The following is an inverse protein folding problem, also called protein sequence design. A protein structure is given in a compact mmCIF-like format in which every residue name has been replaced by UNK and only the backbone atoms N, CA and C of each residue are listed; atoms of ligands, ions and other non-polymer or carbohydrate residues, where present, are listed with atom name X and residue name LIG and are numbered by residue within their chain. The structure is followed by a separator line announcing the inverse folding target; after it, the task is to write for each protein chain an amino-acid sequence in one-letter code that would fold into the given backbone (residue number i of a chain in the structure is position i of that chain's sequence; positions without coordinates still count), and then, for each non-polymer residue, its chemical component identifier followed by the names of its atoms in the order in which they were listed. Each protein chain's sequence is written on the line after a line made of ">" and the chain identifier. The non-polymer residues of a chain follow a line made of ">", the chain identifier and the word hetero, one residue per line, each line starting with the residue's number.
data_IF_808310084077
#
_entry.id   IF_808310084077
#
_cell.length_a   1.000
_cell.length_b   1.000
_cell.length_c   1.000
_cell.angle_alpha   90.00
_cell.angle_beta   90.00
_cell.angle_gamma   90.00
#
_symmetry.space_group_name_H-M   'P 1'
#
loop_
_entity.id
_entity.type
_entity.pdbx_description
1 polymer ?
#
# COMPACT_ATOMS: atom_id res chain seq x y z
N UNK A 1 -11.38 -12.89 3.50
CA UNK A 1 -11.26 -12.00 1.86
C UNK A 1 -11.56 -11.73 1.31
N UNK A 2 -11.71 -10.68 0.43
CA UNK A 2 -12.43 -10.33 -1.18
C UNK A 2 -11.26 -10.51 -2.24
N UNK A 3 -12.14 -10.37 -3.50
CA UNK A 3 -11.31 -10.81 -4.56
C UNK A 3 -12.35 -10.04 -5.27
N UNK A 4 -11.55 -8.75 -6.29
CA UNK A 4 -12.34 -8.11 -7.31
C UNK A 4 -11.88 -7.79 -8.13
N UNK A 5 -12.92 -8.30 -9.43
CA UNK A 5 -11.91 -7.86 -10.59
C UNK A 5 -12.51 -6.95 -11.40
N UNK A 6 -11.56 -5.91 -12.11
CA UNK A 6 -12.49 -4.62 -12.87
C UNK A 6 -11.91 -4.58 -14.27
N UNK A 7 -12.50 -4.02 -15.07
CA UNK A 7 -12.13 -4.10 -16.19
C UNK A 7 -12.93 -2.69 -16.59
N UNK A 8 -11.47 -1.71 -17.34
CA UNK A 8 -11.11 -0.52 -17.49
C UNK A 8 -12.05 -0.24 -18.98
N UNK A 9 -13.05 0.67 -19.48
CA UNK A 9 -12.84 0.87 -20.64
C UNK A 9 -12.99 2.51 -21.09
N UNK A 10 -12.11 3.54 -21.66
CA UNK A 10 -12.37 4.48 -21.85
C UNK A 10 -12.71 5.53 -20.73
N UNK A 11 -11.90 5.08 -19.67
CA UNK A 11 -11.95 5.56 -18.08
C UNK A 11 -13.00 5.35 -17.19
N UNK A 12 -13.80 4.15 -17.45
CA UNK A 12 -14.80 3.96 -16.85
C UNK A 12 -14.67 2.23 -16.52
N UNK A 13 -14.91 1.79 -15.27
CA UNK A 13 -14.59 0.38 -14.43
C UNK A 13 -15.57 -0.45 -14.58
N UNK A 14 -15.62 -1.50 -15.20
CA UNK A 14 -16.99 -2.47 -14.25
C UNK A 14 -16.73 -3.64 -13.87
N UNK A 15 -17.72 -4.00 -13.17
CA UNK A 15 -16.96 -5.39 -12.37
C UNK A 15 -17.26 -6.21 -13.09
N UNK A 16 -16.06 -7.05 -13.12
CA UNK A 16 -16.39 -8.35 -13.27
C UNK A 16 -16.40 -9.56 -12.61
N UNK A 17 -15.79 -9.68 -11.66
CA UNK A 17 -15.67 -10.84 -10.70
C UNK A 17 -15.68 -10.07 -9.04
N UNK A 18 -16.75 -10.71 -8.48
CA UNK A 18 -16.48 -10.53 -7.20
C UNK A 18 -16.61 -12.01 -6.55
N UNK A 19 -15.54 -12.56 -5.36
CA UNK A 19 -15.43 -13.01 -4.33
C UNK A 19 -15.84 -12.96 -2.90
N UNK A 20 -16.36 -13.38 -2.05
CA UNK A 20 -16.05 -13.52 -0.35
C UNK A 20 -15.36 -14.93 -0.09
N UNK A 21 -14.51 -15.20 0.89
CA UNK A 21 -14.21 -16.05 0.92
C UNK A 21 -13.91 -15.86 3.22
N UNK A 22 -14.54 -16.67 3.80
CA UNK A 22 -13.94 -16.15 5.14
C UNK A 22 -12.48 -17.16 6.03
N UNK A 23 -11.70 -16.12 6.10
CA UNK A 23 -10.26 -16.17 6.78
C UNK A 23 -10.96 -16.34 8.31
N UNK A 24 -9.69 -17.59 8.77
CA UNK A 24 -9.78 -17.58 10.32
C UNK A 24 -9.38 -16.59 10.59
N UNK A 25 -9.65 -16.19 12.47
CA UNK A 25 -9.29 -14.60 12.47
C UNK A 25 -7.75 -15.16 13.20
N UNK A 26 -7.12 -16.30 13.23
CA UNK A 26 -5.76 -16.64 13.74
C UNK A 26 -4.87 -16.31 12.67
N UNK A 27 -5.64 -16.48 10.92
CA UNK A 27 -4.38 -16.52 9.69
C UNK A 27 -4.17 -15.48 9.85
N UNK A 28 -4.44 -14.02 10.12
CA UNK A 28 -4.22 -12.80 10.11
C UNK A 28 -4.09 -11.94 11.62
N UNK A 29 -3.24 -11.79 12.57
CA UNK A 29 -3.57 -10.75 13.40
C UNK A 29 -2.78 -8.93 13.39
N UNK A 30 -3.58 -8.40 13.41
CA UNK A 30 -2.70 -6.92 13.75
C UNK A 30 -1.68 -6.59 12.35
N UNK A 31 -2.88 -7.45 11.00
CA UNK A 31 -2.05 -6.93 9.81
C UNK A 31 -0.47 -7.91 9.68
N UNK A 32 -0.17 -8.70 10.59
CA UNK A 32 0.65 -9.74 9.65
C UNK A 32 -0.09 -11.25 9.73
N UNK A 33 0.44 -11.77 8.91
CA UNK A 33 0.59 -13.53 8.65
C UNK A 33 0.84 -14.06 9.52
N UNK A 34 -0.20 -14.94 10.59
CA UNK A 34 0.55 -15.52 11.09
C UNK A 34 0.56 -17.46 10.64
N UNK A 35 -0.79 -17.64 9.54
CA UNK A 35 -0.57 -18.91 9.04
C UNK A 35 -0.67 -18.79 7.30
N UNK A 36 0.17 -19.03 6.80
CA UNK A 36 0.39 -18.31 5.44
C UNK A 36 -0.39 -19.62 4.69
N UNK A 37 -0.43 -21.01 4.93
CA UNK A 37 -1.16 -22.06 4.79
C UNK A 37 -2.55 -21.60 4.06
N UNK A 38 -3.69 -20.97 5.75
CA UNK A 38 -5.48 -21.03 5.65
C UNK A 38 -4.97 -19.30 4.76
N UNK A 39 -3.85 -18.52 4.22
CA UNK A 39 -4.26 -17.46 3.13
C UNK A 39 -4.32 -17.92 2.10
N UNK A 40 -3.57 -18.51 1.57
CA UNK A 40 -3.01 -19.71 0.39
C UNK A 40 -4.12 -20.62 -0.14
N UNK A 41 -5.00 -21.00 0.94
CA UNK A 41 -6.32 -22.20 0.82
C UNK A 41 -7.04 -21.27 0.31
N UNK A 42 -7.51 -20.26 1.10
CA UNK A 42 -8.29 -18.95 0.97
C UNK A 42 -8.37 -18.33 -0.38
N UNK A 43 -7.07 -17.59 -0.95
CA UNK A 43 -6.93 -17.71 -2.51
C UNK A 43 -6.77 -18.25 -3.30
N UNK A 44 -6.57 -20.02 -3.13
CA UNK A 44 -7.41 -20.79 -4.29
C UNK A 44 -8.77 -21.12 -4.18
N UNK A 45 -9.00 -21.02 -3.09
CA UNK A 45 -10.72 -21.09 -3.31
C UNK A 45 -11.60 -20.07 -3.68
N UNK A 46 -11.11 -18.62 -3.60
CA UNK A 46 -11.34 -17.65 -4.05
C UNK A 46 -11.61 -17.56 -5.88
N UNK A 47 -10.39 -18.17 -6.24
CA UNK A 47 -9.62 -18.03 -7.18
C UNK A 47 -10.87 -19.17 -8.09
N UNK A 48 -10.76 -20.63 -7.71
CA UNK A 48 -11.88 -21.62 -8.31
C UNK A 48 -13.08 -21.06 -8.16
N UNK A 49 -13.52 -20.32 -7.43
CA UNK A 49 -14.61 -19.85 -7.26
C UNK A 49 -15.65 -18.74 -7.71
N UNK A 50 -14.75 -17.91 -8.44
CA UNK A 50 -14.87 -16.62 -8.91
C UNK A 50 -14.31 -17.01 -10.97
N UNK A 51 -13.45 -18.05 -10.59
CA UNK A 51 -12.86 -18.04 -12.53
C UNK A 51 -11.83 -17.54 -12.68
N UNK A 52 -11.45 -16.64 -11.44
CA UNK A 52 -9.99 -15.43 -12.33
C UNK A 52 -9.07 -16.19 -12.46
N UNK A 53 -8.00 -15.41 -13.50
CA UNK A 53 -7.19 -16.07 -14.35
C UNK A 53 -5.82 -15.34 -14.67
N UNK A 54 -6.58 -14.40 -14.17
CA UNK A 54 -4.99 -12.76 -14.40
C UNK A 54 -4.15 -12.82 -13.77
N UNK A 55 -3.00 -12.87 -14.46
CA UNK A 55 -1.13 -13.01 -14.02
C UNK A 55 -1.05 -12.18 -12.97
N UNK A 56 -1.66 -11.24 -12.31
CA UNK A 56 -0.79 -10.59 -11.27
C UNK A 56 -2.81 -9.72 -10.64
N UNK A 57 -1.86 -9.72 -9.48
CA UNK A 57 -3.39 -9.09 -8.36
C UNK A 57 -2.60 -8.13 -7.30
N UNK A 58 -3.17 -6.94 -7.20
CA UNK A 58 -2.95 -5.64 -5.97
C UNK A 58 -3.42 -6.10 -5.12
N UNK A 59 -2.50 -5.92 -3.96
CA UNK A 59 -3.12 -6.10 -2.49
C UNK A 59 -2.75 -4.77 -1.57
N UNK A 60 -3.02 -4.66 -0.63
CA UNK A 60 -2.35 -3.76 -0.06
C UNK A 60 -1.98 -4.04 1.49
N UNK A 61 -1.15 -3.56 2.47
CA UNK A 61 -0.42 -3.51 3.86
C UNK A 61 -1.43 -2.65 4.49
N UNK A 62 -1.82 -2.67 5.87
CA UNK A 62 -2.01 -2.00 6.47
C UNK A 62 -1.51 -2.61 8.02
N UNK A 63 -2.26 -1.49 9.36
CA UNK A 63 -1.74 -1.46 10.52
C UNK A 63 -0.27 -1.51 10.61
N UNK A 64 0.22 -2.31 11.88
CA UNK A 64 1.30 -1.77 12.17
C UNK A 64 2.31 -1.62 11.06
N UNK A 65 2.46 -2.34 10.64
CA UNK A 65 3.26 -2.88 8.71
C UNK A 65 3.66 -1.32 8.15
N UNK A 66 2.75 -0.52 8.21
CA UNK A 66 2.91 0.67 7.41
C UNK A 66 2.83 2.00 8.72
N UNK A 67 3.68 2.38 8.32
CA UNK A 67 3.89 4.10 8.79
C UNK A 67 3.62 5.47 8.02
N UNK A 68 2.50 6.09 8.14
CA UNK A 68 1.81 6.69 7.39
C UNK A 68 1.74 8.15 8.51
N UNK A 69 3.02 9.14 7.99
CA UNK A 69 3.03 10.55 8.27
C UNK A 69 2.46 11.61 7.58
N UNK A 70 1.66 12.44 7.89
CA UNK A 70 1.65 14.15 7.33
C UNK A 70 2.73 14.69 7.66
N UNK A 71 3.69 15.40 6.90
CA UNK A 71 5.18 16.63 7.48
C UNK A 71 4.80 17.77 6.80
N UNK A 72 5.32 18.65 6.88
CA UNK A 72 5.76 19.84 6.84
C UNK A 72 7.05 20.20 5.81
N UNK A 73 6.92 20.42 5.05
CA UNK A 73 8.27 20.92 4.36
C UNK A 73 8.39 22.15 3.36
N UNK A 74 9.46 22.70 3.02
CA UNK A 74 10.11 23.64 2.07
C UNK A 74 8.97 23.19 0.89
N UNK A 75 8.48 24.32 -0.14
CA UNK A 75 8.11 24.17 -1.29
C UNK A 75 8.92 24.01 -2.11
N UNK A 76 8.83 23.10 -2.95
CA UNK A 76 9.90 22.31 -3.83
C UNK A 76 9.15 22.18 -5.28
N UNK A 77 9.85 22.01 -6.16
CA UNK A 77 9.55 21.22 -7.33
C UNK A 77 9.51 19.38 -7.24
N UNK A 78 8.81 19.00 -7.90
CA UNK A 78 8.47 17.18 -7.45
C UNK A 78 9.63 16.91 -7.17
N UNK A 79 10.75 17.10 -8.79
CA UNK A 79 12.23 16.62 -8.95
C UNK A 79 13.30 16.35 -7.71
N UNK A 80 13.08 17.43 -6.94
CA UNK A 80 13.90 18.01 -5.86
C UNK A 80 13.36 17.20 -4.83
N UNK A 81 12.06 17.21 -4.26
CA UNK A 81 11.34 16.75 -3.15
C UNK A 81 12.04 15.00 -3.76
N UNK A 82 12.11 14.34 -4.51
CA UNK A 82 12.40 12.95 -5.02
C UNK A 82 13.46 12.81 -4.65
N UNK A 83 14.48 13.29 -4.58
CA UNK A 83 16.01 13.57 -4.12
C UNK A 83 15.67 13.44 -2.11
N UNK A 84 14.89 14.92 -1.85
CA UNK A 84 15.32 15.20 -0.14
C UNK A 84 14.37 14.39 0.52
N UNK A 85 13.49 13.44 0.24
CA UNK A 85 12.26 12.88 0.96
C UNK A 85 12.92 11.54 1.57
N UNK A 86 14.24 11.11 1.26
CA UNK A 86 14.66 10.05 1.96
C UNK A 86 15.64 10.68 3.49
N UNK A 87 15.89 11.75 2.94
CA UNK A 87 16.35 12.68 4.40
C UNK A 87 15.61 13.17 5.40
N UNK A 88 14.88 13.70 4.84
CA UNK A 88 13.52 13.89 5.36
C UNK A 88 12.60 13.06 6.10
N UNK A 89 12.68 11.93 5.48
CA UNK A 89 12.10 10.55 6.14
C UNK A 89 13.07 10.18 7.46
N UNK A 90 14.21 10.08 7.40
CA UNK A 90 15.07 9.53 8.55
C UNK A 90 14.56 10.07 9.64
N UNK A 91 13.87 11.62 9.85
CA UNK A 91 13.43 12.07 10.95
C UNK A 91 12.22 11.46 11.54
N UNK A 92 11.30 10.69 11.15
CA UNK A 92 10.18 10.60 11.26
C UNK A 92 9.84 9.20 10.82
N UNK A 93 10.97 8.23 10.35
CA UNK A 93 10.89 6.85 10.58
C UNK A 93 12.02 6.11 11.65
N UNK A 94 11.31 5.23 12.10
CA UNK A 94 11.77 4.69 13.84
C UNK A 94 12.81 3.62 12.77
N UNK A 95 13.25 3.16 11.56
CA UNK A 95 13.53 2.18 11.29
C UNK A 95 15.10 2.82 10.32
N UNK A 96 16.19 1.69 9.85
CA UNK A 96 16.47 2.23 8.67
C UNK A 96 15.71 2.58 7.77
N UNK A 97 16.84 3.38 6.89
CA UNK A 97 15.55 3.76 5.34
C UNK A 97 15.98 2.84 4.17
N UNK A 98 17.24 1.73 4.41
CA UNK A 98 17.45 1.08 3.63
C UNK A 98 16.74 -0.48 3.84
N UNK A 99 16.04 -0.46 5.11
CA UNK A 99 15.07 -1.35 5.15
C UNK A 99 13.52 -1.01 5.14
N UNK A 100 13.08 -0.11 4.64
CA UNK A 100 11.77 0.23 4.11
C UNK A 100 11.92 0.29 2.76
N UNK A 101 10.25 0.20 2.25
CA UNK A 101 10.08 1.07 1.16
C UNK A 101 9.57 2.32 1.51
N UNK A 102 9.65 3.20 0.79
CA UNK A 102 8.95 4.55 0.85
C UNK A 102 8.34 5.01 -0.18
N UNK A 103 7.34 5.07 0.11
CA UNK A 103 6.63 6.71 -0.74
C UNK A 103 6.01 7.55 -0.01
N UNK A 104 5.82 8.43 -1.13
CA UNK A 104 4.66 9.83 -0.66
C UNK A 104 4.26 10.94 -2.33
N UNK A 105 2.94 11.46 -1.29
CA UNK A 105 2.62 12.35 -1.64
C UNK A 105 2.80 13.46 -1.69
N UNK A 106 2.03 14.40 -2.65
CA UNK A 106 2.38 15.71 -2.43
C UNK A 106 0.87 15.82 -2.14
N UNK A 107 0.36 16.52 -0.76
CA UNK A 107 -0.66 17.24 -0.79
C UNK A 107 -1.42 18.33 -0.95
N UNK A 108 -0.47 19.56 -0.79
CA UNK A 108 -0.79 20.98 -0.82
C UNK A 108 -0.75 21.08 -2.16
N UNK A 109 -1.56 21.47 -2.93
CA UNK A 109 -1.59 22.07 -4.54
C UNK A 109 -0.85 23.24 -5.08
N UNK A 110 -0.32 22.90 -5.99
CA UNK A 110 0.95 24.09 -6.80
C UNK A 110 0.26 25.56 -6.37
N UNK A 111 -0.85 26.22 -6.68
CA UNK A 111 -1.19 26.76 -6.64
C UNK A 111 -1.43 27.99 -5.07
N UNK A 112 -1.07 26.40 -3.72
CA UNK A 112 -1.24 27.01 -2.68
C UNK A 112 -0.30 27.03 -2.10
N UNK A 113 0.93 26.56 -2.80
CA UNK A 113 2.24 26.23 -2.13
C UNK A 113 2.70 27.98 -1.54
N UNK A 114 2.67 27.85 -0.73
CA UNK A 114 3.45 29.66 0.03
C UNK A 114 4.74 29.20 1.13
N UNK A 115 5.64 29.03 0.61
CA UNK A 115 6.97 28.67 0.90
C UNK A 115 6.98 27.00 1.79
N UNK A 116 5.88 26.71 2.23
CA UNK A 116 5.88 25.45 2.39
C UNK A 116 4.69 24.81 1.64
N UNK A 117 5.30 23.37 2.01
CA UNK A 117 4.02 22.17 1.31
C UNK A 117 3.70 20.64 2.18
N UNK A 118 2.41 20.55 2.35
CA UNK A 118 2.31 19.31 2.93
C UNK A 118 2.48 18.01 2.49
N UNK A 119 3.41 17.18 2.76
CA UNK A 119 3.74 15.38 2.20
C UNK A 119 3.10 14.75 2.65
N UNK A 120 2.23 13.66 2.69
CA UNK A 120 1.98 12.67 2.71
C UNK A 120 3.00 11.40 3.12
N UNK A 121 3.98 11.21 3.67
CA UNK A 121 5.08 9.86 3.65
C UNK A 121 4.50 8.78 4.38
N UNK A 122 4.44 7.71 3.48
CA UNK A 122 4.43 6.04 3.75
C UNK A 122 5.11 5.31 3.61
N UNK A 123 5.58 4.57 4.43
CA UNK A 123 6.71 4.10 4.90
C UNK A 123 6.47 2.18 5.14
N UNK A 124 6.94 1.58 4.32
CA UNK A 124 6.97 0.00 4.77
C UNK A 124 8.18 -1.24 4.99
N UNK A 125 7.98 -1.42 6.24
CA UNK A 125 9.04 -2.72 5.99
C UNK A 125 9.13 -4.05 4.93
N UNK A 126 10.48 -3.82 4.11
CA UNK A 126 10.83 -4.73 3.14
C UNK A 126 10.33 -6.17 3.46
N UNK A 127 10.89 -6.43 4.46
CA UNK A 127 10.33 -8.05 5.28
C UNK A 127 8.53 -8.30 5.19
N UNK A 128 8.41 -7.22 5.72
CA UNK A 128 6.56 -7.15 5.71
C UNK A 128 6.03 -7.15 4.21
N UNK A 129 6.40 -6.53 3.36
CA UNK A 129 5.86 -6.37 2.14
C UNK A 129 6.35 -7.89 1.22
N UNK A 130 7.44 -8.84 1.42
CA UNK A 130 7.66 -9.83 1.13
C UNK A 130 6.91 -11.34 1.86
N UNK A 131 6.29 -10.72 3.10
CA UNK A 131 5.54 -12.05 3.71
C UNK A 131 4.15 -11.31 2.96
N UNK A 132 3.31 -10.49 2.41
CA UNK A 132 2.54 -10.81 1.75
C UNK A 132 2.28 -11.00 0.02
#
# INVERSE_FOLDING_TARGET
>A
MKLVELKERKGEYSLQRLGIEPLSPEAIVDGSIMDSSLVVDAIHKLNDATGATLPSYATSLSGHSVIIKKIQMPAMPAEDLAEQIQWEAEQYIPFDIQDVNLDYQILTPVAERQGTMDVLLVAAKKDKITDY
#
